data_IF_959772216648
#
_entry.id   IF_959772216648
#
_cell.length_a   1.000
_cell.length_b   1.000
_cell.length_c   1.000
_cell.angle_alpha   90.00
_cell.angle_beta   90.00
_cell.angle_gamma   90.00
#
_symmetry.space_group_name_H-M   'P 1'
#
loop_
_entity.id
_entity.type
_entity.pdbx_description
1 polymer ?
#
# COMPACT_ATOMS: atom_id res chain seq x y z
N UNK A 1 20.14 2.29 21.05
CA UNK A 1 20.81 1.81 19.05
C UNK A 1 20.01 2.61 18.28
N UNK A 2 18.77 2.90 19.00
CA UNK A 2 18.15 3.51 18.05
C UNK A 2 17.72 5.44 18.59
N UNK A 3 17.84 6.06 18.50
CA UNK A 3 17.92 7.55 19.57
C UNK A 3 16.10 8.32 18.66
N UNK A 4 15.65 8.96 19.28
CA UNK A 4 14.72 9.90 18.92
C UNK A 4 14.06 10.55 17.56
N UNK A 5 15.32 10.38 16.46
CA UNK A 5 15.00 10.80 15.48
C UNK A 5 14.61 9.53 14.26
N UNK A 6 15.06 8.23 14.96
CA UNK A 6 14.30 6.94 14.71
C UNK A 6 13.32 7.12 13.46
N UNK A 7 12.25 7.74 14.04
CA UNK A 7 10.99 7.65 13.36
C UNK A 7 11.16 8.12 12.13
N UNK A 8 11.61 9.46 11.95
CA UNK A 8 12.21 10.66 10.89
C UNK A 8 12.47 9.73 10.13
N UNK A 9 13.60 8.89 10.12
CA UNK A 9 14.24 8.26 8.98
C UNK A 9 14.24 6.97 8.60
N UNK A 10 12.48 6.59 8.70
CA UNK A 10 12.57 5.74 8.48
C UNK A 10 12.01 5.84 7.39
N UNK A 11 12.94 5.14 5.95
CA UNK A 11 11.81 4.59 4.75
C UNK A 11 11.09 3.70 4.92
N UNK A 12 9.71 3.83 4.56
CA UNK A 12 8.39 3.33 3.77
C UNK A 12 8.47 2.59 2.74
N UNK A 13 8.67 1.33 2.55
CA UNK A 13 8.78 1.04 1.25
C UNK A 13 7.22 -0.23 1.09
N UNK A 14 6.04 0.52 0.47
CA UNK A 14 4.65 0.06 0.66
C UNK A 14 4.62 -0.64 -1.19
N UNK A 15 4.38 -1.74 -1.21
CA UNK A 15 4.05 -2.54 -2.45
C UNK A 15 2.65 -2.90 -2.55
N UNK A 16 1.43 -2.45 -3.48
CA UNK A 16 0.26 -3.61 -3.50
C UNK A 16 -0.19 -3.87 -4.58
N UNK A 17 -0.91 -4.95 -4.62
CA UNK A 17 -0.97 -5.79 -5.28
C UNK A 17 -2.54 -5.58 -5.61
N UNK A 18 -3.43 -4.78 -6.79
CA UNK A 18 -4.49 -5.06 -6.45
C UNK A 18 -5.46 -5.03 -8.31
N UNK A 19 -6.32 -5.45 -8.15
CA UNK A 19 -7.25 -5.37 -9.69
C UNK A 19 -6.58 -4.44 -11.20
N UNK A 20 -6.83 -3.13 -10.49
CA UNK A 20 -7.01 -1.62 -11.10
C UNK A 20 -5.78 -0.77 -10.68
N UNK A 21 -5.15 -1.20 -10.87
CA UNK A 21 -4.15 -0.56 -10.03
C UNK A 21 -4.32 1.33 -10.60
N UNK A 22 -4.33 1.50 -11.94
CA UNK A 22 -4.36 3.25 -11.99
C UNK A 22 -5.99 3.59 -11.65
N UNK A 23 -6.58 2.99 -10.51
CA UNK A 23 -7.80 3.64 -9.74
C UNK A 23 -7.53 4.16 -8.69
N UNK A 24 -5.89 3.63 -8.05
CA UNK A 24 -5.73 3.71 -6.55
C UNK A 24 -5.46 5.12 -6.59
N UNK A 25 -6.27 5.83 -5.35
CA UNK A 25 -5.56 7.23 -5.18
C UNK A 25 -4.36 6.86 -4.30
N UNK A 26 -3.04 7.26 -4.52
CA UNK A 26 -1.62 6.63 -3.92
C UNK A 26 -1.85 7.84 -2.75
N UNK A 27 -2.01 8.97 -2.65
CA UNK A 27 -1.72 10.34 -2.12
C UNK A 27 -2.69 9.55 -0.85
N UNK A 28 -3.80 9.22 -0.69
CA UNK A 28 -4.81 8.28 0.40
C UNK A 28 -4.11 7.33 0.89
N UNK A 29 -3.64 6.53 0.47
CA UNK A 29 -2.75 5.10 0.93
C UNK A 29 -1.61 5.49 1.15
N UNK A 30 -0.80 6.51 1.13
CA UNK A 30 0.07 7.15 1.80
C UNK A 30 0.04 8.11 3.55
N UNK A 31 -0.93 8.74 2.99
CA UNK A 31 -1.53 9.17 4.28
C UNK A 31 -2.00 8.41 5.58
N UNK A 32 -1.69 6.76 5.22
CA UNK A 32 -2.37 6.17 6.24
C UNK A 32 -1.15 5.90 6.95
N UNK A 33 0.31 6.50 6.79
CA UNK A 33 1.41 6.10 7.12
C UNK A 33 1.65 6.15 8.90
N UNK A 34 2.13 6.16 9.97
CA UNK A 34 2.12 6.95 10.99
C UNK A 34 3.15 7.37 11.09
N UNK A 35 4.17 7.00 10.54
CA UNK A 35 5.50 7.85 10.56
C UNK A 35 6.42 7.50 9.19
N UNK A 36 7.61 8.10 9.56
CA UNK A 36 8.68 7.66 8.22
C UNK A 36 7.89 8.35 6.92
N UNK A 37 8.96 8.28 5.53
CA UNK A 37 8.72 8.44 4.48
C UNK A 37 8.22 7.53 3.62
N UNK A 38 7.17 7.32 3.19
CA UNK A 38 6.57 6.41 2.39
C UNK A 38 6.61 6.30 0.75
N UNK A 39 6.83 5.36 0.01
CA UNK A 39 7.08 5.15 -1.04
C UNK A 39 5.99 3.89 -1.82
N UNK A 40 5.34 4.70 -2.42
CA UNK A 40 4.29 3.58 -2.77
C UNK A 40 4.76 2.75 -4.32
N UNK A 41 4.15 1.79 -4.62
CA UNK A 41 4.64 0.90 -5.67
C UNK A 41 3.46 0.08 -5.94
N UNK A 42 1.86 0.52 -6.93
CA UNK A 42 1.13 -0.06 -7.20
C UNK A 42 1.31 -0.76 -8.40
N UNK A 43 0.66 -2.22 -8.32
CA UNK A 43 0.91 -3.08 -9.48
C UNK A 43 -0.30 -4.36 -9.65
N UNK A 44 -0.47 -4.43 -10.82
CA UNK A 44 -1.54 -5.65 -11.02
C UNK A 44 -1.21 -6.94 -10.35
N UNK A 45 -2.28 -6.68 -9.57
CA UNK A 45 -2.43 -8.57 -8.97
C UNK A 45 -3.88 -8.53 -7.79
N UNK A 46 -3.60 -8.93 -6.85
CA UNK A 46 -4.69 -9.26 -5.76
C UNK A 46 -5.69 -10.10 -6.53
N UNK A 47 -7.22 -10.07 -5.80
CA UNK A 47 -8.15 -10.71 -6.32
C UNK A 47 -9.50 -9.89 -6.54
N UNK A 48 -10.07 -10.03 -7.66
CA UNK A 48 -11.62 -9.42 -7.94
C UNK A 48 -12.65 -10.50 -8.15
N UNK A 49 -13.59 -10.40 -7.24
CA UNK A 49 -14.53 -11.18 -7.26
C UNK A 49 -15.75 -10.62 -7.69
N UNK A 50 -16.60 -10.73 -8.83
CA UNK A 50 -17.61 -10.50 -8.96
C UNK A 50 -18.60 -10.80 -7.51
N UNK A 51 -19.52 -10.14 -6.78
CA UNK A 51 -21.08 -10.78 -6.23
C UNK A 51 -21.81 -11.54 -6.50
N UNK A 52 -22.38 -11.16 -8.38
CA UNK A 52 -23.02 -11.59 -8.77
C UNK A 52 -22.63 -11.36 -10.04
N UNK A 53 -22.74 -12.49 -11.07
CA UNK A 53 -22.60 -12.49 -12.67
C UNK A 53 -23.58 -11.09 -13.53
N UNK A 54 -23.07 -10.14 -13.98
CA UNK A 54 -23.99 -9.26 -14.55
C UNK A 54 -24.15 -8.02 -13.54
N UNK A 55 -24.15 -8.04 -12.43
CA UNK A 55 -23.84 -7.09 -11.48
C UNK A 55 -23.33 -5.58 -11.53
N UNK A 56 -22.22 -6.08 -11.97
CA UNK A 56 -21.14 -4.83 -11.83
C UNK A 56 -21.04 -4.58 -10.70
N UNK A 57 -20.91 -5.22 -9.91
CA UNK A 57 -20.63 -4.98 -7.86
C UNK A 57 -19.79 -6.32 -7.83
N UNK A 58 -18.66 -6.23 -7.68
CA UNK A 58 -17.35 -6.35 -7.49
C UNK A 58 -16.38 -6.14 -5.40
N UNK A 59 -16.32 -7.55 -5.58
CA UNK A 59 -15.01 -6.93 -4.23
C UNK A 59 -13.91 -7.47 -4.47
N UNK A 60 -13.56 -6.49 -4.16
CA UNK A 60 -11.59 -6.37 -4.36
C UNK A 60 -10.91 -6.90 -2.95
N UNK A 61 -9.98 -7.24 -3.34
CA UNK A 61 -8.65 -7.80 -2.30
C UNK A 61 -7.36 -7.40 -2.42
N UNK A 62 -7.26 -6.41 -1.60
CA UNK A 62 -5.35 -5.81 -2.29
C UNK A 62 -5.14 -6.32 -1.33
N UNK A 63 -3.33 -6.77 -1.87
CA UNK A 63 -2.50 -7.29 -1.15
C UNK A 63 -1.20 -6.16 -0.88
N UNK A 64 -1.44 -5.74 0.68
CA UNK A 64 -0.04 -5.03 0.69
C UNK A 64 0.80 -5.97 1.51
N UNK A 65 2.50 -5.43 0.91
CA UNK A 65 3.57 -5.77 1.55
C UNK A 65 4.26 -4.46 1.93
N UNK A 66 4.76 -4.46 2.93
CA UNK A 66 5.28 -3.25 3.99
C UNK A 66 7.21 -3.53 4.26
N UNK A 67 7.61 -2.92 3.88
CA UNK A 67 9.15 -2.75 4.29
C UNK A 67 9.39 -1.60 4.61
N UNK A 68 9.39 -1.71 6.45
CA UNK A 68 10.22 -0.44 7.34
C UNK A 68 11.84 -0.63 6.83
N UNK A 69 12.76 0.16 6.42
CA UNK A 69 14.31 0.66 6.43
C UNK A 69 14.63 1.48 7.71
N UNK A 70 15.52 1.48 8.01
CA UNK A 70 16.59 2.64 8.79
C UNK A 70 17.73 2.39 8.34
N UNK A 71 18.72 3.56 8.33
CA UNK A 71 20.17 3.59 8.11
C UNK A 71 20.72 3.56 9.48
N UNK A 72 21.54 2.39 9.83
CA UNK A 72 22.25 2.24 10.91
C UNK A 72 23.79 2.63 10.80
#
# INVERSE_FOLDING_TARGET
LLGPDTSKNMIVEVTIAISRPDEVDEETVLAVLPHGTGKLNVVKGGLEIEGREGSGDFTLIANAAVIAKVDV
#
